data_IF_376322658597
#
_entry.id   IF_376322658597
#
_cell.length_a   1.000
_cell.length_b   1.000
_cell.length_c   1.000
_cell.angle_alpha   90.00
_cell.angle_beta   90.00
_cell.angle_gamma   90.00
#
_symmetry.space_group_name_H-M   'P 1'
#
loop_
_entity.id
_entity.type
_entity.pdbx_description
1 polymer ?
#
# COMPACT_ATOMS: atom_id res chain seq x y z
N UNK A 1 15.16 -15.88 11.11
CA UNK A 1 14.28 -14.10 10.81
C UNK A 1 13.00 -14.02 11.67
N UNK A 2 13.05 -13.06 12.34
CA UNK A 2 11.96 -12.81 12.91
C UNK A 2 10.73 -12.21 11.42
N UNK A 3 9.79 -12.67 11.21
CA UNK A 3 9.04 -12.02 10.50
C UNK A 3 7.84 -11.56 10.69
N UNK A 4 7.94 -9.96 10.61
CA UNK A 4 6.99 -8.95 10.81
C UNK A 4 6.43 -8.84 10.54
N UNK A 5 5.17 -8.20 10.43
CA UNK A 5 4.09 -8.63 9.71
C UNK A 5 4.09 -7.08 8.79
N UNK A 6 3.32 -7.58 8.00
CA UNK A 6 3.29 -7.00 6.44
C UNK A 6 1.81 -6.25 6.23
N UNK A 7 1.58 -4.89 5.73
CA UNK A 7 0.35 -4.68 5.09
C UNK A 7 0.56 -4.12 3.97
N UNK A 8 -0.60 -4.55 3.23
CA UNK A 8 -0.52 -4.48 1.53
C UNK A 8 -1.94 -3.43 1.54
N UNK A 9 -1.47 -2.11 1.22
CA UNK A 9 -2.92 -1.23 0.80
C UNK A 9 -2.80 -1.36 -0.44
N UNK A 10 -3.97 -1.52 -1.18
CA UNK A 10 -4.24 -0.99 -2.43
C UNK A 10 -5.14 -0.14 -2.45
N UNK A 11 -4.85 1.01 -3.63
CA UNK A 11 -6.05 2.38 -3.52
C UNK A 11 -6.02 2.16 -5.06
N UNK A 12 -7.82 1.44 -5.75
CA UNK A 12 -8.28 1.85 -6.40
C UNK A 12 -8.63 2.70 -7.08
N UNK A 13 -9.85 2.51 -8.08
CA UNK A 13 -10.38 3.93 -8.45
C UNK A 13 -11.87 3.88 -7.80
N UNK A 14 -12.08 2.78 -7.26
CA UNK A 14 -13.27 2.98 -6.21
C UNK A 14 -13.62 2.01 -5.11
N UNK A 15 -12.30 1.59 -4.64
CA UNK A 15 -11.91 0.92 -3.31
C UNK A 15 -10.80 0.79 -3.15
N UNK A 16 -11.04 0.74 -1.64
CA UNK A 16 -9.16 0.83 -0.71
C UNK A 16 -9.54 -0.66 -0.30
N UNK A 17 -8.52 -1.17 -0.27
CA UNK A 17 -8.31 -3.07 0.27
C UNK A 17 -6.93 -3.02 0.87
N UNK A 18 -7.22 -3.41 1.90
CA UNK A 18 -5.86 -3.56 2.73
C UNK A 18 -6.07 -5.00 3.35
N UNK A 19 -4.31 -5.32 2.98
CA UNK A 19 -4.29 -6.71 3.78
C UNK A 19 -3.12 -6.80 4.95
N UNK A 20 -3.30 -7.94 5.93
CA UNK A 20 -2.48 -8.13 6.46
C UNK A 20 -2.26 -9.24 6.47
N UNK A 21 -0.35 -9.51 6.00
CA UNK A 21 -0.25 -10.92 6.47
C UNK A 21 0.85 -10.92 7.19
N UNK A 22 0.59 -12.39 7.97
CA UNK A 22 1.72 -12.67 9.18
C UNK A 22 2.29 -14.00 8.84
N UNK A 23 2.59 -14.62 9.44
CA UNK A 23 3.37 -15.87 9.68
C UNK A 23 3.47 -16.68 10.56
N UNK A 24 2.68 -18.20 9.95
CA UNK A 24 2.85 -19.37 11.34
C UNK A 24 4.20 -19.75 11.23
N UNK A 25 4.70 -20.14 12.32
CA UNK A 25 6.34 -20.95 11.97
C UNK A 25 6.14 -22.02 10.89
N UNK A 26 6.95 -21.94 10.18
CA UNK A 26 6.99 -23.50 8.93
C UNK A 26 5.79 -23.27 8.25
N UNK A 27 5.01 -22.38 7.99
CA UNK A 27 3.62 -22.45 6.58
C UNK A 27 3.50 -21.58 5.63
N UNK A 28 4.90 -20.48 6.02
CA UNK A 28 5.08 -19.46 4.75
C UNK A 28 3.87 -18.17 5.09
N UNK A 29 3.48 -17.44 4.15
CA UNK A 29 3.04 -15.67 4.57
C UNK A 29 1.75 -16.48 4.69
N UNK A 30 0.19 -15.80 5.36
CA UNK A 30 -0.89 -16.15 5.73
C UNK A 30 -1.37 -14.89 5.62
N UNK A 31 -2.92 -15.24 5.35
CA UNK A 31 -3.52 -13.79 5.24
C UNK A 31 -4.19 -13.76 6.65
N UNK A 32 -3.90 -13.10 7.64
CA UNK A 32 -4.52 -12.69 8.86
C UNK A 32 -5.98 -12.11 8.81
N UNK A 33 -5.81 -10.69 8.05
CA UNK A 33 -6.86 -9.80 7.98
C UNK A 33 -7.03 -9.15 7.20
N UNK A 34 -8.56 -9.13 6.55
CA UNK A 34 -8.35 -7.91 5.63
C UNK A 34 -9.61 -7.23 6.00
N UNK A 35 -9.40 -5.73 4.99
CA UNK A 35 -10.55 -4.96 5.28
C UNK A 35 -11.00 -4.42 4.09
N UNK A 36 -12.13 -4.21 3.75
CA UNK A 36 -12.24 -3.06 2.24
C UNK A 36 -12.96 -2.35 2.45
N UNK A 37 -13.02 -0.83 1.51
CA UNK A 37 -13.81 0.55 1.75
C UNK A 37 -14.47 0.77 0.23
N UNK A 38 -15.13 1.43 0.10
CA UNK A 38 -15.65 1.72 -0.95
C UNK A 38 -15.43 3.17 -0.94
N UNK A 39 -14.58 3.82 -2.08
CA UNK A 39 -13.92 4.65 -2.09
C UNK A 39 -15.24 5.82 -3.47
N UNK A 40 -15.79 7.04 -3.06
CA UNK A 40 -15.85 7.90 -4.17
C UNK A 40 -15.20 7.69 -5.96
N UNK A 41 -15.72 7.40 -6.30
CA UNK A 41 -15.19 7.25 -8.07
C UNK A 41 -15.23 8.11 -8.44
N UNK A 42 -15.38 9.79 -7.73
CA UNK A 42 -14.89 11.06 -8.58
C UNK A 42 -14.62 11.99 -7.47
N UNK A 43 -14.34 10.95 -6.44
CA UNK A 43 -13.43 11.87 -5.35
C UNK A 43 -11.72 12.39 -5.89
N UNK A 44 -11.02 13.42 -5.96
CA UNK A 44 -9.93 13.92 -6.20
C UNK A 44 -8.81 12.79 -5.97
N UNK A 45 -7.83 12.42 -6.05
CA UNK A 45 -6.75 10.97 -5.68
C UNK A 45 -6.28 11.28 -4.41
N UNK A 46 -5.82 12.85 -3.70
CA UNK A 46 -5.83 13.16 -2.71
C UNK A 46 -7.06 13.27 -1.52
N UNK A 47 -8.15 12.45 -1.88
CA UNK A 47 -9.33 12.81 -0.81
C UNK A 47 -8.92 11.31 -0.99
N UNK A 48 -9.14 9.94 -2.03
CA UNK A 48 -9.02 8.39 -2.06
C UNK A 48 -7.96 8.18 -1.40
N UNK A 49 -6.79 8.58 -1.36
CA UNK A 49 -5.31 8.20 -0.44
C UNK A 49 -6.12 8.55 1.03
N UNK A 50 -6.56 9.66 1.30
CA UNK A 50 -6.80 9.98 3.10
C UNK A 50 -7.91 9.56 3.51
N UNK A 51 -8.58 9.00 3.02
CA UNK A 51 -9.94 7.29 3.02
C UNK A 51 -9.35 6.42 3.10
N UNK A 52 -8.40 5.92 2.35
CA UNK A 52 -7.12 4.43 2.03
C UNK A 52 -6.40 4.35 3.51
N UNK A 53 -5.86 5.52 3.96
CA UNK A 53 -5.31 5.63 4.97
C UNK A 53 -6.22 5.45 6.89
N UNK A 54 -7.53 6.72 6.53
CA UNK A 54 -8.12 6.19 7.23
C UNK A 54 -8.69 4.95 7.77
N UNK A 55 -8.85 3.89 6.48
CA UNK A 55 -8.68 2.39 6.78
C UNK A 55 -7.74 1.88 7.54
N UNK A 56 -7.16 2.05 7.03
CA UNK A 56 -5.37 1.78 7.33
C UNK A 56 -5.59 1.97 8.95
N UNK A 57 -5.90 2.95 9.76
CA UNK A 57 -5.62 3.58 10.91
C UNK A 57 -6.91 2.82 11.60
N UNK A 58 -7.93 2.85 11.78
CA UNK A 58 -9.21 1.80 12.06
C UNK A 58 -8.40 0.78 12.39
N UNK A 59 -8.32 0.21 11.05
CA UNK A 59 -8.12 -1.60 10.90
C UNK A 59 -6.73 -1.63 12.67
N UNK A 60 -5.58 -1.02 12.25
CA UNK A 60 -4.35 -1.44 13.12
C UNK A 60 -5.24 -1.04 14.53
N UNK A 61 -6.10 0.06 14.80
CA UNK A 61 -6.44 0.26 16.13
C UNK A 61 -7.75 -0.58 16.32
N UNK A 62 -8.92 -1.51 15.22
CA UNK A 62 -9.31 -2.75 16.04
C UNK A 62 -8.31 -3.90 16.17
N UNK A 63 -7.29 -4.17 15.29
CA UNK A 63 -6.41 -5.65 15.03
C UNK A 63 -5.26 -5.41 16.68
N UNK A 64 -5.59 -4.58 17.59
CA UNK A 64 -4.28 -4.13 18.50
C UNK A 64 -2.71 -4.20 17.89
N UNK A 65 -2.14 -3.64 16.57
CA UNK A 65 -1.16 -3.82 16.06
C UNK A 65 -0.51 -3.35 16.55
N UNK A 66 0.67 -3.30 16.87
CA UNK A 66 1.78 -2.60 17.62
C UNK A 66 3.02 -1.97 16.78
N UNK A 67 2.98 -2.33 15.04
CA UNK A 67 3.95 -2.30 13.96
C UNK A 67 3.84 -3.12 13.11
N UNK A 68 4.00 -3.24 11.79
CA UNK A 68 4.73 -3.75 10.72
C UNK A 68 5.14 -2.95 9.31
N UNK A 69 5.34 -3.30 8.20
CA UNK A 69 5.72 -2.44 7.29
C UNK A 69 4.63 -2.58 6.16
N UNK A 70 4.48 -1.33 5.64
CA UNK A 70 3.26 -0.49 5.01
C UNK A 70 3.48 -0.83 3.42
N UNK A 71 3.19 -1.56 2.95
CA UNK A 71 3.23 -1.57 1.42
C UNK A 71 2.25 -1.10 0.45
N UNK A 72 2.00 0.29 -0.48
CA UNK A 72 0.86 0.73 -0.79
C UNK A 72 1.04 1.12 -1.88
N UNK A 73 -0.06 0.20 -2.81
CA UNK A 73 0.22 -0.04 -3.94
C UNK A 73 -1.61 1.20 -4.55
N UNK A 74 -1.29 1.66 -6.04
CA UNK A 74 -2.27 2.57 -6.57
C UNK A 74 -2.55 1.87 -7.78
N UNK A 75 -3.81 1.83 -8.20
CA UNK A 75 -4.25 1.97 -9.57
C UNK A 75 -3.58 2.48 -10.82
N UNK A 76 -3.31 1.54 -11.93
CA UNK A 76 -2.23 2.61 -13.01
C UNK A 76 -3.05 3.91 -13.60
N UNK A 77 -3.91 4.08 -13.49
CA UNK A 77 -4.95 5.41 -13.91
C UNK A 77 -4.44 6.52 -13.11
N UNK A 78 -3.83 5.77 -11.99
CA UNK A 78 -3.81 7.31 -10.90
C UNK A 78 -2.09 7.54 -10.96
N UNK A 79 -1.74 6.87 -11.72
CA UNK A 79 0.08 7.60 -11.98
C UNK A 79 0.49 7.21 -13.48
N UNK A 80 1.37 8.24 -13.81
CA UNK A 80 1.92 8.02 -15.35
C UNK A 80 3.52 7.30 -15.05
N UNK A 81 3.52 5.60 -15.53
CA UNK A 81 4.59 5.21 -15.54
C UNK A 81 5.21 5.39 -17.24
N UNK A 82 6.59 6.38 -17.34
CA UNK A 82 7.16 6.68 -18.56
C UNK A 82 8.61 6.13 -18.48
N UNK A 83 9.36 5.16 -19.47
CA UNK A 83 10.50 5.28 -20.12
C UNK A 83 10.90 6.64 -20.20
N UNK A 84 12.11 7.32 -20.03
CA UNK A 84 13.33 8.14 -20.01
C UNK A 84 14.23 7.90 -20.60
N UNK A 85 14.41 8.25 -21.72
CA UNK A 85 16.09 7.82 -22.23
C UNK A 85 16.65 9.43 -21.54
N UNK A 86 17.59 9.47 -20.75
CA UNK A 86 18.54 10.54 -19.78
C UNK A 86 19.94 10.07 -21.45
N UNK A 87 20.73 11.38 -21.12
CA UNK A 87 22.17 11.24 -21.26
C UNK A 87 22.74 10.90 -20.11
N UNK A 88 23.84 10.03 -20.15
CA UNK A 88 24.26 9.57 -18.73
C UNK A 88 25.15 10.20 -18.05
N UNK A 89 25.37 11.67 -18.09
CA UNK A 89 25.64 12.50 -17.46
C UNK A 89 24.31 12.75 -16.34
N UNK A 90 23.37 12.61 -17.03
CA UNK A 90 22.32 13.17 -16.42
C UNK A 90 21.48 12.01 -15.07
N UNK A 91 21.87 10.76 -15.72
CA UNK A 91 21.69 9.72 -14.77
C UNK A 91 22.74 9.28 -13.58
N UNK A 92 23.90 9.95 -13.53
CA UNK A 92 24.97 9.68 -12.69
C UNK A 92 24.27 11.20 -11.65
N UNK A 93 24.24 12.22 -11.91
CA UNK A 93 23.57 13.17 -10.79
C UNK A 93 22.26 12.90 -10.52
N UNK A 94 21.38 11.81 -11.13
CA UNK A 94 20.14 11.56 -10.32
C UNK A 94 20.85 10.02 -9.32
N UNK A 95 21.62 9.65 -9.49
CA UNK A 95 21.55 8.70 -8.15
C UNK A 95 22.24 8.77 -7.63
N UNK A 96 22.95 10.30 -7.32
CA UNK A 96 23.81 10.72 -6.22
C UNK A 96 22.60 11.16 -5.03
#
# INVERSE_FOLDING_TARGET
>A
MVFQPSFGLYIAKDSANLVLLGKKPLKGPRLVASATRRLDKDAPPGQKVRSAFSLFNEFITEHGIAGGSLYVGFESDLGALRYLSLPRAVKENIRA
#
